data_IF_845896976913
#
_entry.id   IF_845896976913
#
_cell.length_a   1.000
_cell.length_b   1.000
_cell.length_c   1.000
_cell.angle_alpha   90.00
_cell.angle_beta   90.00
_cell.angle_gamma   90.00
#
_symmetry.space_group_name_H-M   'P 1'
#
loop_
_entity.id
_entity.type
_entity.pdbx_description
1 polymer ?
#
# COMPACT_ATOMS: atom_id res chain seq x y z
N UNK A 1 7.06 12.38 -5.30
CA UNK A 1 5.74 13.00 -5.42
C UNK A 1 5.00 13.68 -4.15
N UNK A 2 5.25 14.46 -3.90
CA UNK A 2 5.33 15.47 -2.33
C UNK A 2 3.37 15.07 -2.18
N UNK A 3 3.43 14.68 -1.20
CA UNK A 3 1.57 14.43 -0.17
C UNK A 3 1.56 15.98 -0.12
N UNK A 4 0.32 16.55 -0.28
CA UNK A 4 -0.45 17.81 -0.64
C UNK A 4 -0.49 17.70 1.05
N UNK A 5 -0.35 18.79 1.77
CA UNK A 5 -0.35 18.98 3.40
C UNK A 5 -2.32 18.45 3.59
N UNK A 6 -3.11 18.64 3.32
CA UNK A 6 -4.47 17.91 3.59
C UNK A 6 -4.20 17.20 3.67
N UNK A 7 -4.29 16.61 2.24
CA UNK A 7 -4.54 14.91 2.28
C UNK A 7 -3.35 14.02 3.11
N UNK A 8 -2.32 14.54 3.76
CA UNK A 8 -1.45 13.86 4.80
C UNK A 8 -2.07 13.84 6.21
N UNK A 9 -2.82 14.92 6.54
CA UNK A 9 -3.32 15.08 7.81
C UNK A 9 -4.21 14.23 7.64
N UNK A 10 -5.14 14.51 6.81
CA UNK A 10 -6.15 13.45 6.78
C UNK A 10 -6.07 11.84 7.31
N UNK A 11 -5.49 11.62 5.90
CA UNK A 11 -5.05 10.07 5.82
C UNK A 11 -4.52 9.20 6.72
N UNK A 12 -3.63 9.96 7.37
CA UNK A 12 -2.86 9.76 9.00
C UNK A 12 -3.06 10.03 10.38
N UNK A 13 -4.39 10.75 9.94
CA UNK A 13 -5.03 11.11 11.63
C UNK A 13 -6.47 9.43 11.09
N UNK A 14 -6.71 9.32 10.17
CA UNK A 14 -7.27 8.23 10.14
C UNK A 14 -7.02 6.44 9.77
N UNK A 15 -5.40 6.70 9.96
CA UNK A 15 -4.67 5.61 9.91
C UNK A 15 -4.28 5.39 11.41
N UNK A 16 -3.82 6.90 12.47
CA UNK A 16 -3.30 6.78 13.78
C UNK A 16 -4.79 6.07 14.55
N UNK A 17 -5.99 6.60 14.51
CA UNK A 17 -7.36 6.15 14.57
C UNK A 17 -7.50 4.79 14.45
N UNK A 18 -7.43 4.34 13.20
CA UNK A 18 -7.24 2.61 12.99
C UNK A 18 -6.29 1.64 13.69
N UNK A 19 -5.22 2.14 13.90
CA UNK A 19 -3.71 1.68 14.71
C UNK A 19 -4.74 1.62 15.69
N UNK A 20 -5.19 2.66 16.92
CA UNK A 20 -5.10 2.88 18.26
C UNK A 20 -6.73 2.04 18.68
N UNK A 21 -7.66 1.97 17.52
CA UNK A 21 -8.85 1.27 17.96
C UNK A 21 -8.35 -0.02 17.83
N UNK A 22 -7.51 -1.03 17.17
CA UNK A 22 -7.01 -2.15 16.76
C UNK A 22 -6.63 -2.51 18.13
N UNK A 23 -5.37 -1.68 18.56
CA UNK A 23 -4.70 -1.87 19.78
C UNK A 23 -5.62 -2.31 20.91
N UNK A 24 -6.74 -1.52 21.02
CA UNK A 24 -7.84 -1.14 21.78
C UNK A 24 -8.89 -2.10 21.89
N UNK A 25 -8.75 -3.12 20.40
CA UNK A 25 -10.20 -4.02 20.56
C UNK A 25 -11.52 -3.53 20.29
N UNK A 26 -10.82 -2.35 19.49
CA UNK A 26 -12.23 -1.10 18.92
C UNK A 26 -12.59 -1.71 17.82
N UNK A 27 -13.27 -3.09 17.57
CA UNK A 27 -13.76 -3.25 15.95
C UNK A 27 -14.85 -2.33 15.32
N UNK A 28 -15.25 -1.58 16.21
CA UNK A 28 -16.71 -0.69 15.39
C UNK A 28 -16.13 0.70 15.16
N UNK A 29 -14.89 1.17 15.98
CA UNK A 29 -14.17 1.97 15.87
C UNK A 29 -12.90 1.74 14.37
N UNK A 30 -12.77 0.95 14.16
CA UNK A 30 -11.51 0.70 13.34
C UNK A 30 -12.64 0.68 12.14
N UNK A 31 -13.72 -0.08 12.03
CA UNK A 31 -14.14 -0.29 11.01
C UNK A 31 -15.15 1.36 10.58
N UNK A 32 -15.32 2.04 11.47
CA UNK A 32 -15.33 3.62 11.19
C UNK A 32 -14.63 4.43 10.35
N UNK A 33 -13.02 4.37 10.93
CA UNK A 33 -11.91 4.92 10.25
C UNK A 33 -11.93 4.32 8.90
N UNK A 34 -11.77 3.00 8.79
CA UNK A 34 -11.42 2.29 7.40
C UNK A 34 -12.57 2.93 6.42
N UNK A 35 -13.91 2.59 6.58
CA UNK A 35 -14.83 3.40 6.15
C UNK A 35 -14.65 4.76 5.46
N UNK A 36 -14.26 5.53 6.47
CA UNK A 36 -13.98 7.04 6.22
C UNK A 36 -13.01 7.06 5.40
N UNK A 37 -11.74 6.44 5.68
CA UNK A 37 -10.89 6.55 4.20
C UNK A 37 -11.21 6.16 3.42
N UNK A 38 -12.22 4.89 3.23
CA UNK A 38 -12.36 4.59 1.49
C UNK A 38 -13.19 5.46 1.14
N UNK A 39 -14.23 6.39 1.45
CA UNK A 39 -14.87 7.23 1.34
C UNK A 39 -14.60 8.27 0.74
N UNK A 40 -12.96 8.83 1.33
CA UNK A 40 -12.33 9.92 1.22
C UNK A 40 -11.17 9.64 0.02
N UNK A 41 -11.19 8.07 -0.67
CA UNK A 41 -10.45 7.60 -1.61
C UNK A 41 -11.29 7.93 -2.49
N UNK A 42 -11.90 7.47 -2.20
CA UNK A 42 -13.16 7.44 -3.43
C UNK A 42 -13.56 9.12 -4.38
N UNK A 43 -13.47 9.67 -2.84
CA UNK A 43 -13.96 11.42 -3.18
C UNK A 43 -12.63 11.69 -4.23
N UNK A 44 -11.30 11.54 -3.54
CA UNK A 44 -10.35 12.19 -4.15
C UNK A 44 -9.83 11.68 -5.74
N UNK A 45 -10.34 10.20 -5.57
CA UNK A 45 -10.31 9.64 -7.44
C UNK A 45 -11.27 10.30 -7.92
N UNK A 46 -12.80 10.42 -8.11
CA UNK A 46 -13.88 11.13 -8.25
C UNK A 46 -13.56 12.51 -8.63
N UNK A 47 -12.67 13.96 -7.83
CA UNK A 47 -12.40 14.43 -8.14
C UNK A 47 -11.37 14.77 -9.03
N UNK A 48 -10.41 14.21 -9.66
CA UNK A 48 -9.30 13.60 -10.43
C UNK A 48 -8.01 13.81 -10.06
N UNK A 49 -8.15 13.44 -8.27
CA UNK A 49 -6.47 13.94 -7.38
C UNK A 49 -5.97 12.33 -7.44
N UNK A 50 -4.56 12.66 -8.37
CA UNK A 50 -4.06 11.15 -8.53
C UNK A 50 -3.13 11.51 -7.72
N UNK A 51 -3.25 10.88 -6.05
CA UNK A 51 -1.74 10.36 -5.61
C UNK A 51 -2.29 9.05 -5.11
N UNK A 52 -1.13 8.34 -5.06
CA UNK A 52 -1.11 7.08 -4.35
C UNK A 52 -1.26 7.04 -2.98
N UNK A 53 -0.62 7.42 -2.21
CA UNK A 53 -0.82 7.88 -1.13
C UNK A 53 -2.35 7.32 0.05
N UNK A 54 -3.53 7.13 -0.21
CA UNK A 54 -4.55 7.40 0.39
C UNK A 54 -5.26 5.86 0.10
N UNK A 55 -4.93 5.35 -1.16
CA UNK A 55 -4.98 3.78 -1.40
C UNK A 55 -4.31 3.27 -0.87
N UNK A 56 -3.00 3.45 -1.04
CA UNK A 56 -1.86 2.14 -0.56
C UNK A 56 -2.06 2.16 1.26
N UNK A 57 -2.41 3.42 1.70
CA UNK A 57 -2.87 3.48 3.01
C UNK A 57 -4.19 2.77 3.82
N UNK A 58 -4.75 3.13 2.61
CA UNK A 58 -6.06 1.83 2.90
C UNK A 58 -6.03 0.36 3.01
N UNK A 59 -5.01 0.07 1.77
CA UNK A 59 -4.71 -1.41 1.52
C UNK A 59 -3.73 -1.34 2.80
N UNK A 60 -3.20 -0.86 2.87
CA UNK A 60 -1.68 -1.16 4.27
C UNK A 60 -2.77 -1.44 5.45
N UNK A 61 -3.71 -1.25 5.79
CA UNK A 61 -4.65 -1.52 7.39
C UNK A 61 -5.39 -2.27 7.16
N UNK A 62 -5.68 -3.21 5.29
CA UNK A 62 -6.81 -4.13 5.14
C UNK A 62 -5.82 -5.69 5.29
N UNK A 63 -6.52 -6.22 5.90
CA UNK A 63 -6.09 -7.27 6.69
C UNK A 63 -5.97 -8.57 6.04
N UNK A 64 -7.31 -8.49 4.83
CA UNK A 64 -7.40 -9.69 4.03
C UNK A 64 -5.99 -9.63 2.63
N UNK A 65 -5.44 -10.69 2.50
CA UNK A 65 -4.80 -10.06 1.36
C UNK A 65 -5.34 -10.17 0.33
N UNK A 66 -6.61 -10.94 -0.30
CA UNK A 66 -6.90 -10.71 -1.45
C UNK A 66 -8.29 -9.65 -1.25
N UNK A 67 -8.55 -9.07 -0.51
CA UNK A 67 -9.31 -7.72 -0.45
C UNK A 67 -8.23 -6.75 -0.40
N UNK A 68 -6.73 -6.72 -0.30
CA UNK A 68 -5.87 -5.52 -0.37
C UNK A 68 -5.33 -5.65 -1.86
N UNK A 69 -5.55 -6.34 -2.06
CA UNK A 69 -4.81 -6.69 -3.50
C UNK A 69 -5.69 -5.50 -4.87
N UNK A 70 -6.45 -5.61 -4.51
CA UNK A 70 -7.32 -4.92 -5.73
C UNK A 70 -7.36 -2.84 -4.94
N UNK A 71 -6.94 -2.88 -3.80
CA UNK A 71 -6.88 -1.25 -3.11
C UNK A 71 -5.07 -1.17 -3.53
N UNK A 72 -4.26 -1.90 -3.57
CA UNK A 72 -3.03 -1.82 -4.00
C UNK A 72 -2.78 -1.54 -5.47
N UNK A 73 -3.08 -2.24 -6.28
CA UNK A 73 -3.59 -2.28 -7.63
C UNK A 73 -4.68 -0.72 -8.03
N UNK A 74 -5.37 0.23 -7.27
CA UNK A 74 -5.56 1.14 -7.55
C UNK A 74 -4.53 2.33 -7.18
N UNK A 75 -3.83 1.89 -5.99
CA UNK A 75 -2.77 2.94 -5.46
C UNK A 75 -1.70 2.90 -6.68
N UNK A 76 -1.30 1.69 -7.14
CA UNK A 76 -0.17 1.54 -8.01
C UNK A 76 -0.66 2.61 -9.58
N UNK A 77 -1.62 2.60 -10.18
CA UNK A 77 -2.36 3.29 -10.88
C UNK A 77 -2.07 4.96 -10.73
N UNK A 78 -1.85 5.08 -9.65
CA UNK A 78 -1.60 6.48 -9.36
C UNK A 78 -0.06 6.64 -8.88
N UNK A 79 0.61 5.39 -8.62
CA UNK A 79 1.92 5.63 -8.70
C UNK A 79 3.26 6.22 -10.36
N UNK A 80 2.43 6.02 -11.12
CA UNK A 80 2.93 6.31 -12.64
C UNK A 80 4.58 7.01 -12.72
N UNK A 81 4.53 8.10 -11.87
CA UNK A 81 5.14 8.81 -12.00
C UNK A 81 6.61 8.76 -10.50
N UNK A 82 6.10 7.86 -9.69
CA UNK A 82 6.50 8.34 -8.26
C UNK A 82 7.26 6.98 -8.17
N UNK A 83 8.68 6.59 -8.60
CA UNK A 83 8.98 5.33 -8.78
C UNK A 83 9.33 4.84 -6.87
N UNK A 84 9.51 5.36 -5.95
CA UNK A 84 9.32 5.59 -4.27
C UNK A 84 7.68 4.93 -4.14
N UNK A 85 7.07 5.14 -4.42
CA UNK A 85 5.88 4.54 -4.66
C UNK A 85 5.05 3.11 -5.43
N UNK A 86 6.00 3.45 -5.95
CA UNK A 86 6.01 2.08 -7.17
C UNK A 86 6.33 0.87 -6.20
N UNK A 87 7.59 0.95 -6.14
CA UNK A 87 8.70 0.08 -5.16
C UNK A 87 8.15 -0.30 -3.93
N UNK A 88 7.28 0.09 -2.92
CA UNK A 88 6.48 0.03 -2.01
C UNK A 88 5.59 -0.89 -1.77
N UNK A 89 4.81 -0.28 -3.22
CA UNK A 89 3.37 -0.54 -3.60
C UNK A 89 3.64 -2.00 -3.88
N UNK A 90 4.51 -2.40 -5.33
CA UNK A 90 4.71 -3.59 -5.72
C UNK A 90 5.33 -4.82 -4.93
N UNK A 91 6.10 -4.34 -3.46
CA UNK A 91 6.91 -4.97 -3.12
C UNK A 91 5.18 -5.60 -1.91
N UNK A 92 4.76 -4.66 -0.72
CA UNK A 92 3.30 -5.22 -0.85
C UNK A 92 2.68 -5.87 -1.18
N UNK A 93 2.12 -5.49 -2.92
CA UNK A 93 1.42 -6.70 -3.98
C UNK A 93 2.17 -7.94 -3.84
N UNK A 94 3.70 -8.02 -3.68
CA UNK A 94 4.02 -9.08 -3.90
C UNK A 94 3.67 -9.92 -2.31
N UNK A 95 4.20 -9.20 -1.45
CA UNK A 95 3.49 -9.82 -0.08
C UNK A 95 2.16 -10.73 -0.08
N UNK A 96 1.06 -9.73 -0.81
CA UNK A 96 -0.30 -10.73 -0.55
C UNK A 96 -0.77 -11.47 -1.21
N UNK A 97 0.20 -11.22 -2.94
CA UNK A 97 0.12 -12.37 -3.81
C UNK A 97 0.59 -13.41 -3.20
N UNK A 98 1.86 -13.09 -2.46
CA UNK A 98 2.01 -14.64 -1.72
C UNK A 98 1.06 -15.20 -0.36
N UNK A 99 0.95 -14.24 0.17
CA UNK A 99 -0.32 -15.17 1.43
C UNK A 99 -1.51 -15.24 0.47
N UNK A 100 -1.73 -15.48 -0.64
CA UNK A 100 -2.55 -15.61 -1.68
C UNK A 100 -2.22 -17.21 -2.44
N UNK A 101 -1.14 -17.48 -1.95
CA UNK A 101 -0.50 -18.48 -2.70
C UNK A 101 -0.23 -18.25 -4.34
N UNK A 102 -0.53 -17.26 -4.81
CA UNK A 102 -0.35 -16.61 -6.16
C UNK A 102 1.49 -16.49 -6.26
N UNK A 103 2.48 -17.38 -5.98
CA UNK A 103 3.80 -17.25 -6.32
C UNK A 103 4.28 -16.13 -7.50
N UNK A 104 3.65 -16.86 -8.60
CA UNK A 104 3.98 -16.34 -10.61
C UNK A 104 3.63 -14.80 -10.19
N UNK A 105 2.68 -14.01 -9.56
CA UNK A 105 2.25 -13.40 -9.31
C UNK A 105 3.45 -11.95 -8.21
N UNK A 106 3.68 -12.75 -6.99
CA UNK A 106 4.37 -12.40 -6.33
C UNK A 106 5.69 -11.88 -6.72
N UNK A 107 6.12 -12.91 -7.57
CA UNK A 107 7.47 -12.72 -8.29
C UNK A 107 7.39 -11.91 -9.32
N UNK A 108 6.54 -11.39 -9.73
CA UNK A 108 6.14 -10.40 -11.08
C UNK A 108 6.08 -9.33 -10.58
N UNK A 109 5.69 -9.14 -9.56
CA UNK A 109 5.33 -7.70 -8.65
C UNK A 109 6.92 -7.40 -7.91
N UNK A 110 7.48 -8.63 -7.36
CA UNK A 110 8.95 -8.15 -6.39
C UNK A 110 10.03 -7.83 -7.44
N UNK A 111 9.93 -8.52 -8.64
CA UNK A 111 10.91 -8.01 -9.58
C UNK A 111 10.89 -6.78 -10.22
N UNK A 112 9.28 -6.32 -10.27
CA UNK A 112 9.05 -4.78 -10.89
C UNK A 112 9.51 -4.21 -9.84
N UNK A 113 9.27 -4.00 -8.43
CA UNK A 113 9.75 -3.22 -7.30
C UNK A 113 11.37 -3.40 -6.95
N UNK A 114 11.95 -4.32 -7.82
CA UNK A 114 13.29 -4.26 -7.31
C UNK A 114 13.60 -3.41 -8.88
N UNK A 115 13.35 -3.49 -9.99
CA UNK A 115 13.37 -2.40 -11.12
C UNK A 115 13.55 -0.73 -10.40
N UNK A 116 12.07 -0.84 -9.76
CA UNK A 116 11.59 0.52 -9.35
C UNK A 116 12.94 0.92 -7.99
N UNK A 117 13.34 -0.11 -7.53
CA UNK A 117 14.24 0.57 -6.51
C UNK A 117 15.34 0.76 -6.74
N UNK A 118 16.21 0.20 -7.96
CA UNK A 118 17.32 0.42 -7.83
C UNK A 118 17.90 1.66 -7.62
N UNK A 119 17.28 2.45 -8.39
CA UNK A 119 17.79 3.92 -8.31
C UNK A 119 17.76 4.82 -6.89
N UNK A 120 16.96 4.25 -6.19
CA UNK A 120 16.28 5.15 -4.54
C UNK A 120 17.24 4.88 -3.89
N UNK A 121 17.91 5.51 -3.08
CA UNK A 121 18.31 5.67 -1.79
C UNK A 121 17.74 5.24 -0.64
N UNK A 122 16.98 4.30 -0.70
CA UNK A 122 16.15 3.43 0.33
C UNK A 122 16.99 2.22 0.51
N UNK A 123 18.34 1.85 1.68
CA UNK A 123 18.48 0.35 1.77
C UNK A 123 17.73 -0.79 2.50
N UNK A 124 16.88 -0.13 3.15
CA UNK A 124 16.02 -0.87 3.72
C UNK A 124 14.93 -1.46 2.88
N UNK A 125 14.31 -0.58 1.95
CA UNK A 125 13.37 -1.27 1.04
C UNK A 125 14.45 -2.05 -0.30
N UNK A 126 15.32 -2.22 0.01
CA UNK A 126 16.05 -2.76 -1.54
C UNK A 126 16.53 -3.80 -0.70
N UNK A 127 16.92 -4.17 0.99
CA UNK A 127 16.54 -5.25 1.66
C UNK A 127 15.87 -5.99 1.85
N UNK A 128 14.22 -5.68 1.93
CA UNK A 128 12.88 -6.40 2.19
C UNK A 128 12.63 -6.91 0.58
N UNK A 129 12.96 -6.07 -1.00
CA UNK A 129 12.74 -6.78 -2.02
C UNK A 129 13.72 -7.51 -2.08
N UNK A 130 14.80 -7.93 -1.58
CA UNK A 130 15.73 -8.45 -1.95
C UNK A 130 15.52 -10.31 -0.88
N UNK A 131 15.08 -10.02 0.17
CA UNK A 131 14.54 -11.15 0.80
C UNK A 131 13.49 -11.80 0.74
N UNK A 132 12.73 -10.84 -0.09
CA UNK A 132 11.59 -11.74 -0.45
C UNK A 132 11.58 -12.76 -2.06
N UNK A 133 12.23 -11.71 -3.00
CA UNK A 133 12.90 -12.49 -4.04
C UNK A 133 13.59 -13.68 -3.87
N UNK A 134 14.56 -14.22 -2.38
CA UNK A 134 15.11 -15.02 -2.21
C UNK A 134 14.02 -16.29 -1.43
N UNK A 135 13.07 -15.92 -0.67
CA UNK A 135 11.83 -16.56 -0.48
C UNK A 135 11.24 -16.86 -1.51
N UNK A 136 10.94 -16.59 -3.03
CA UNK A 136 10.33 -17.20 -3.78
C UNK A 136 11.17 -17.60 -5.26
N UNK A 137 12.41 -17.71 -4.28
CA UNK A 137 13.15 -18.31 -5.30
C UNK A 137 13.62 -19.79 -4.77
N UNK A 138 13.08 -20.13 -3.44
CA UNK A 138 13.23 -21.33 -3.24
C UNK A 138 12.20 -22.34 -3.47
#
# INVERSE_FOLDING_TARGET
MDIPSPMYETVASLARSMFQANESGQAAAYWHSYNTLLAYCEEQEAQGVRHPFPWETLADFTHDDLAAVPLYLRALKHAERADTYRASILLELARRYLGCGRRADAWSCASQANTHAASLDDLDLKRDISRLMLALSA
#
